data_IF_414053870793
#
_entry.id   IF_414053870793
#
_cell.length_a   1.000
_cell.length_b   1.000
_cell.length_c   1.000
_cell.angle_alpha   90.00
_cell.angle_beta   90.00
_cell.angle_gamma   90.00
#
_symmetry.space_group_name_H-M   'P 1'
#
loop_
_entity.id
_entity.type
_entity.pdbx_description
1 polymer ?
#
# COMPACT_ATOMS: atom_id res chain seq x y z
N UNK A 1 -19.84 -14.80 -3.13
CA UNK A 1 -18.89 -14.65 -2.37
C UNK A 1 -19.20 -13.05 -2.15
N UNK A 2 -19.15 -12.69 -1.07
CA UNK A 2 -19.41 -10.82 -0.41
C UNK A 2 -17.52 -10.45 -0.42
N UNK A 3 -17.82 -9.69 -0.86
CA UNK A 3 -16.36 -8.29 -0.51
C UNK A 3 -16.10 -8.14 1.10
N UNK A 4 -14.74 -8.00 0.59
CA UNK A 4 -14.12 -7.39 2.57
C UNK A 4 -13.56 -6.40 2.07
N UNK A 5 -14.23 -5.46 3.82
CA UNK A 5 -13.17 -4.20 3.56
C UNK A 5 -12.62 -3.84 4.93
N UNK A 6 -11.52 -3.06 4.11
CA UNK A 6 -10.38 -3.21 4.95
C UNK A 6 -9.78 -1.49 5.06
N UNK A 7 -9.89 -0.96 5.82
CA UNK A 7 -10.07 0.38 6.72
C UNK A 7 -9.04 0.57 6.81
N UNK A 8 -8.12 1.18 6.17
CA UNK A 8 -6.48 1.52 7.03
C UNK A 8 -6.49 2.73 7.14
N UNK A 9 -5.95 3.11 8.35
CA UNK A 9 -5.25 4.30 9.04
C UNK A 9 -3.93 3.52 9.99
N UNK A 10 -2.85 4.19 9.20
CA UNK A 10 -2.13 3.48 9.42
C UNK A 10 -0.51 4.24 9.01
N UNK A 11 0.63 4.46 9.99
CA UNK A 11 2.13 4.87 9.37
C UNK A 11 2.95 3.96 8.93
N UNK A 12 2.41 2.31 8.75
CA UNK A 12 3.28 1.90 7.71
C UNK A 12 3.77 0.49 9.48
N UNK A 13 4.92 -0.05 9.26
CA UNK A 13 5.60 -1.03 10.37
C UNK A 13 6.40 -2.13 9.56
N UNK A 14 6.17 -3.21 10.36
CA UNK A 14 6.79 -4.49 9.82
C UNK A 14 6.59 -5.23 8.38
N UNK A 15 7.63 -4.58 7.27
CA UNK A 15 7.47 -5.20 6.57
C UNK A 15 7.29 -6.67 5.96
N UNK A 16 7.49 -7.55 6.97
CA UNK A 16 7.15 -8.85 6.91
C UNK A 16 5.71 -9.15 7.30
N UNK A 17 5.59 -8.85 8.26
CA UNK A 17 3.83 -8.35 8.83
C UNK A 17 2.59 -7.90 7.87
N UNK A 18 3.36 -6.90 7.12
CA UNK A 18 2.48 -6.34 5.90
C UNK A 18 2.43 -7.11 4.84
N UNK A 19 3.59 -7.79 4.11
CA UNK A 19 3.32 -9.10 3.34
C UNK A 19 2.82 -10.07 3.58
N UNK A 20 2.60 -10.47 4.61
CA UNK A 20 1.95 -11.22 5.28
C UNK A 20 0.13 -11.27 4.89
N UNK A 21 -0.07 -10.10 5.72
CA UNK A 21 -1.57 -9.05 5.32
C UNK A 21 -1.70 -9.05 3.53
N UNK A 22 -0.67 -8.73 2.84
CA UNK A 22 -0.90 -8.67 1.62
C UNK A 22 -0.97 -10.27 0.79
N UNK A 23 -0.20 -10.73 1.06
CA UNK A 23 -0.74 -12.19 0.67
C UNK A 23 -1.84 -12.76 1.07
N UNK A 24 -2.34 -12.60 2.17
CA UNK A 24 -3.43 -13.35 2.38
C UNK A 24 -5.04 -12.41 1.86
N UNK A 25 -4.62 -11.23 1.21
CA UNK A 25 -5.72 -10.65 0.72
C UNK A 25 -5.58 -11.13 -0.71
N UNK A 26 -4.35 -11.41 -1.48
CA UNK A 26 -4.31 -11.78 -2.80
C UNK A 26 -4.86 -13.49 -2.78
N UNK A 27 -4.73 -14.58 -1.56
CA UNK A 27 -4.85 -15.67 -1.87
C UNK A 27 -6.42 -16.42 -1.48
N UNK A 28 -7.22 -15.58 -0.91
CA UNK A 28 -8.22 -15.17 -0.47
C UNK A 28 -9.07 -15.17 -1.48
N UNK A 29 -10.57 -15.98 -1.88
CA UNK A 29 -11.42 -15.64 -2.95
C UNK A 29 -12.40 -14.44 -3.13
N UNK A 30 -12.33 -13.83 -2.14
CA UNK A 30 -12.81 -12.50 -2.00
C UNK A 30 -12.36 -11.39 -2.28
N UNK A 31 -12.82 -10.55 -3.33
CA UNK A 31 -12.37 -9.70 -3.35
C UNK A 31 -12.31 -8.55 -1.86
N UNK A 32 -11.26 -8.01 -1.90
CA UNK A 32 -10.49 -7.31 -0.74
C UNK A 32 -10.60 -5.96 -1.39
N UNK A 33 -11.84 -4.75 -0.51
CA UNK A 33 -11.43 -3.38 -0.46
C UNK A 33 -10.93 -3.13 0.03
N UNK A 34 -10.51 -1.91 -0.52
CA UNK A 34 -9.73 -0.84 1.12
C UNK A 34 -9.86 0.46 0.89
N UNK A 35 -9.81 0.80 2.04
CA UNK A 35 -10.54 2.08 2.38
C UNK A 35 -9.59 3.28 2.88
N UNK A 36 -9.18 4.29 2.63
CA UNK A 36 -7.58 4.94 3.25
C UNK A 36 -8.75 5.99 4.24
N UNK A 37 -8.19 6.17 5.74
CA UNK A 37 -8.83 7.02 6.54
C UNK A 37 -7.96 7.62 7.29
N UNK A 38 -8.00 9.07 7.52
CA UNK A 38 -6.48 9.51 8.00
C UNK A 38 -5.23 9.13 7.33
N UNK A 39 -4.68 7.86 7.92
CA UNK A 39 -3.17 7.98 7.12
C UNK A 39 -2.53 7.16 6.32
N UNK A 40 -2.50 6.57 5.58
CA UNK A 40 -1.88 5.70 4.58
C UNK A 40 -0.46 5.89 4.52
N UNK A 41 0.33 5.32 5.26
CA UNK A 41 1.49 5.71 5.45
C UNK A 41 2.28 4.14 4.68
N UNK A 42 3.98 4.43 3.91
CA UNK A 42 4.26 2.89 4.48
C UNK A 42 4.08 1.99 3.56
N UNK A 43 3.94 0.66 4.67
CA UNK A 43 3.06 -0.72 4.69
C UNK A 43 1.67 0.05 4.32
N UNK A 44 1.42 0.98 4.86
CA UNK A 44 -0.12 1.41 4.91
C UNK A 44 -0.53 1.43 3.67
N UNK A 45 0.28 2.27 3.08
CA UNK A 45 0.21 2.81 1.57
C UNK A 45 0.30 1.67 0.55
N UNK A 46 0.95 0.33 0.87
CA UNK A 46 0.94 -0.72 0.14
C UNK A 46 0.51 -1.45 -0.22
N UNK A 47 -0.54 -1.93 1.60
CA UNK A 47 -1.55 -2.23 1.06
C UNK A 47 -2.78 -1.92 0.59
N UNK A 48 -2.92 -0.71 0.39
CA UNK A 48 -3.94 0.68 0.43
C UNK A 48 -4.12 -0.09 -1.25
N UNK A 49 -3.16 0.20 -2.12
CA UNK A 49 -3.10 0.28 -3.17
C UNK A 49 -2.92 -1.31 -4.06
N UNK A 50 -3.09 -2.76 -2.92
CA UNK A 50 -3.04 -3.71 -3.42
C UNK A 50 -4.58 -4.31 -3.15
N UNK A 51 -5.45 -3.55 -2.79
CA UNK A 51 -6.75 -3.60 -3.12
C UNK A 51 -7.26 -4.04 -4.30
N UNK A 52 -8.68 -4.51 -4.14
CA UNK A 52 -9.01 -4.96 -5.37
C UNK A 52 -9.11 -4.12 -6.24
N UNK A 53 -8.72 -4.37 -7.60
CA UNK A 53 -9.20 -3.27 -8.83
C UNK A 53 -10.18 -2.92 -9.05
N UNK A 54 -10.64 -1.46 -9.11
CA UNK A 54 -11.76 -0.41 -9.22
C UNK A 54 -12.81 -0.59 -7.75
N UNK A 55 -11.74 -1.07 -6.59
CA UNK A 55 -12.41 -1.21 -5.04
C UNK A 55 -11.29 -0.88 -3.92
N UNK A 56 -10.30 0.33 -4.57
CA UNK A 56 -9.61 1.10 -3.73
C UNK A 56 -10.10 2.21 -3.80
N UNK A 57 -10.31 2.65 -2.22
CA UNK A 57 -10.94 4.45 -1.73
C UNK A 57 -10.20 4.96 -1.31
N UNK A 58 -9.97 6.63 -1.06
CA UNK A 58 -9.82 7.50 -0.37
C UNK A 58 -10.41 7.93 0.46
N UNK A 59 -10.53 8.62 1.64
CA UNK A 59 -11.64 9.71 1.93
C UNK A 59 -10.82 11.00 1.72
N UNK A 60 -11.63 12.28 1.66
CA UNK A 60 -11.06 13.51 1.13
C UNK A 60 -9.62 14.32 1.72
N UNK A 61 -9.72 13.66 2.84
CA UNK A 61 -8.44 14.30 3.81
C UNK A 61 -7.54 13.28 4.32
N UNK A 62 -7.28 11.55 3.32
CA UNK A 62 -7.03 11.10 3.58
C UNK A 62 -5.24 11.76 3.34
N UNK A 63 -3.75 10.84 3.53
CA UNK A 63 -3.02 11.44 3.62
C UNK A 63 -2.20 9.95 3.01
N UNK A 64 -1.60 10.06 2.02
CA UNK A 64 -0.78 8.98 1.60
C UNK A 64 0.70 9.03 1.46
N UNK A 65 1.58 8.33 2.08
CA UNK A 65 2.90 8.32 1.82
C UNK A 65 3.61 6.75 1.53
N UNK A 66 4.37 7.13 0.25
CA UNK A 66 5.27 6.40 -0.41
C UNK A 66 6.66 6.49 0.63
N UNK A 67 7.19 5.41 0.51
CA UNK A 67 8.84 5.49 1.27
C UNK A 67 9.38 4.03 1.00
N UNK A 68 11.16 4.45 0.55
CA UNK A 68 11.58 3.26 0.46
C UNK A 68 11.72 2.15 1.77
N UNK A 69 11.71 0.65 2.14
CA UNK A 69 12.27 0.37 3.01
C UNK A 69 13.48 1.27 3.85
N UNK A 70 13.12 0.56 5.42
CA UNK A 70 14.27 1.41 5.94
C UNK A 70 14.42 0.16 7.53
N UNK A 71 15.83 0.23 7.46
CA UNK A 71 16.39 -0.84 8.43
C UNK A 71 17.91 -0.67 9.21
N UNK A 72 18.13 -1.43 10.27
CA UNK A 72 19.38 -1.41 10.84
C UNK A 72 20.27 -2.56 10.08
N UNK A 73 21.35 -1.89 10.04
CA UNK A 73 22.56 -2.89 9.61
C UNK A 73 23.65 -3.16 10.20
N UNK A 74 24.17 -4.19 10.78
CA UNK A 74 25.42 -4.11 11.29
C UNK A 74 25.47 -5.85 11.83
N UNK A 75 27.01 -5.86 12.75
CA UNK A 75 27.60 -6.97 12.37
C UNK A 75 29.10 -7.07 12.02
N UNK A 76 29.63 -7.96 11.22
CA UNK A 76 30.77 -8.28 10.62
C UNK A 76 30.83 -7.60 9.34
N UNK A 77 31.64 -7.89 8.69
CA UNK A 77 31.52 -7.59 7.30
C UNK A 77 30.54 -8.96 6.54
N UNK A 78 30.33 -9.84 6.46
CA UNK A 78 29.80 -10.72 6.14
C UNK A 78 28.01 -10.78 6.41
N UNK A 79 28.08 -10.38 7.91
CA UNK A 79 26.75 -9.79 7.92
C UNK A 79 26.34 -8.57 7.49
N UNK A 80 26.94 -7.70 7.64
CA UNK A 80 26.74 -6.23 6.95
C UNK A 80 26.40 -6.59 5.15
N UNK A 81 27.27 -7.24 4.45
CA UNK A 81 26.77 -7.18 3.32
C UNK A 81 25.70 -8.51 3.09
N UNK A 82 25.26 -9.44 3.81
CA UNK A 82 24.14 -10.19 3.67
C UNK A 82 23.07 -9.09 4.26
N UNK A 83 22.71 -8.85 5.12
CA UNK A 83 21.76 -7.71 5.40
C UNK A 83 21.13 -6.32 3.81
N UNK A 84 22.76 -5.69 3.57
CA UNK A 84 22.44 -4.96 2.20
C UNK A 84 21.82 -6.22 1.04
N UNK A 85 22.32 -6.74 0.84
CA UNK A 85 21.57 -7.86 -0.28
C UNK A 85 20.40 -8.17 0.00
N UNK A 86 19.98 -8.51 1.25
CA UNK A 86 18.37 -8.47 2.07
C UNK A 86 17.55 -6.92 1.58
N UNK A 87 18.20 -6.15 1.94
CA UNK A 87 17.20 -4.87 2.05
C UNK A 87 17.12 -4.46 0.50
N UNK A 88 18.24 -4.96 -0.32
CA UNK A 88 18.35 -4.53 -1.59
C UNK A 88 16.93 -5.90 -2.37
N UNK A 89 16.88 -6.50 -2.34
CA UNK A 89 15.84 -7.59 -2.22
C UNK A 89 14.34 -6.81 -2.39
N UNK A 90 14.44 -6.72 -0.91
CA UNK A 90 13.01 -6.16 -0.51
C UNK A 90 12.61 -5.12 -0.99
N UNK A 91 13.38 -4.24 -1.62
CA UNK A 91 12.86 -2.77 -1.98
C UNK A 91 12.79 -3.22 -3.33
N UNK A 92 13.77 -3.87 -4.15
CA UNK A 92 13.05 -4.44 -5.20
C UNK A 92 12.01 -4.87 -5.81
N UNK A 93 11.35 -5.79 -4.85
CA UNK A 93 10.07 -6.74 -4.64
C UNK A 93 8.73 -5.87 -4.40
N UNK A 94 9.09 -4.66 -3.61
CA UNK A 94 8.30 -4.06 -3.15
C UNK A 94 8.09 -2.91 -3.97
N UNK A 95 8.75 -2.36 -4.84
CA UNK A 95 8.81 -1.38 -6.19
C UNK A 95 7.72 -2.02 -6.90
N UNK A 96 8.10 -3.46 -7.41
CA UNK A 96 7.53 -4.19 -8.59
C UNK A 96 5.92 -4.16 -8.30
N UNK A 97 5.46 -4.83 -6.75
CA UNK A 97 4.62 -4.74 -6.24
C UNK A 97 3.76 -3.94 -6.36
N UNK A 98 4.38 -2.41 -5.90
CA UNK A 98 3.29 -1.39 -6.50
C UNK A 98 3.48 -1.18 -7.50
N UNK A 99 4.68 -1.07 -8.55
CA UNK A 99 3.80 -0.85 -9.59
C UNK A 99 2.93 -1.60 -10.34
N UNK A 100 2.63 -2.97 -10.03
CA UNK A 100 2.20 -3.74 -10.47
C UNK A 100 0.28 -2.90 -10.30
N UNK A 101 0.29 -2.68 -9.07
CA UNK A 101 -0.93 -2.29 -8.53
C UNK A 101 -1.00 -1.04 -8.58
N UNK A 102 -0.48 0.05 -8.70
CA UNK A 102 -0.96 1.50 -9.43
C UNK A 102 -0.31 1.43 -10.91
N UNK A 103 0.03 0.63 -11.78
CA UNK A 103 0.38 0.85 -12.98
C UNK A 103 1.23 1.80 -13.61
N UNK A 104 2.13 2.43 -12.80
CA UNK A 104 3.26 3.19 -12.63
C UNK A 104 4.20 2.05 -12.99
N UNK A 105 5.64 3.00 -13.95
CA UNK A 105 6.39 1.88 -14.22
C UNK A 105 7.41 2.20 -12.79
N UNK A 106 8.25 0.88 -12.48
CA UNK A 106 9.10 0.14 -11.61
C UNK A 106 10.33 1.32 -11.05
N UNK A 107 10.88 1.69 -12.63
CA UNK A 107 11.75 3.07 -12.76
C UNK A 107 10.99 4.41 -11.67
N UNK A 108 9.62 4.85 -12.50
CA UNK A 108 8.64 5.87 -11.37
C UNK A 108 8.40 5.87 -10.24
N UNK A 109 8.11 4.34 -9.72
CA UNK A 109 8.02 3.99 -8.22
C UNK A 109 9.46 4.12 -7.56
N UNK A 110 10.68 3.68 -8.08
CA UNK A 110 11.81 3.32 -7.73
C UNK A 110 12.39 4.91 -7.18
N UNK A 111 12.12 5.90 -8.28
CA UNK A 111 12.24 7.30 -8.14
C UNK A 111 11.88 7.87 -6.91
N UNK A 112 10.41 7.29 -6.92
CA UNK A 112 9.13 8.14 -6.21
C UNK A 112 9.50 7.96 -4.63
N UNK A 113 10.18 6.72 -4.65
CA UNK A 113 10.10 6.13 -3.08
C UNK A 113 11.57 6.29 -2.22
N UNK A 114 12.43 6.69 -2.80
CA UNK A 114 13.96 7.11 -2.26
C UNK A 114 13.73 7.66 -1.55
N UNK A 115 13.01 9.18 -1.19
CA UNK A 115 12.47 9.21 0.13
C UNK A 115 11.26 9.82 0.49
N UNK A 116 10.06 10.29 1.67
CA UNK A 116 9.27 10.61 2.03
C UNK A 116 8.41 11.44 0.86
N UNK A 117 7.38 10.90 -0.25
CA UNK A 117 7.01 11.49 -0.80
C UNK A 117 5.26 11.14 -0.39
N UNK A 118 4.79 12.18 -0.63
CA UNK A 118 3.41 12.52 0.31
C UNK A 118 2.35 13.05 -0.92
N UNK A 119 1.55 12.09 -0.54
CA UNK A 119 0.08 12.18 -1.80
C UNK A 119 -0.95 12.91 -0.99
N UNK A 120 -1.96 13.72 -1.68
CA UNK A 120 -3.26 13.74 -1.01
C UNK A 120 -4.40 13.01 -1.70
N UNK A 121 -5.52 12.64 -1.40
CA UNK A 121 -6.09 11.52 -1.98
C UNK A 121 -6.57 12.01 -3.18
N UNK A 122 -6.59 13.29 -4.25
CA UNK A 122 -6.62 13.43 -5.02
C UNK A 122 -5.62 12.95 -6.14
N UNK A 123 -4.60 13.05 -6.00
CA UNK A 123 -3.08 12.84 -6.17
C UNK A 123 -2.75 10.95 -5.86
N UNK A 124 -3.54 10.36 -4.93
CA UNK A 124 -2.88 9.49 -4.82
C UNK A 124 -3.93 8.71 -5.99
N UNK A 125 -5.00 9.15 -5.87
CA UNK A 125 -6.14 8.78 -7.26
C UNK A 125 -5.23 8.51 -8.88
N UNK A 126 -5.11 9.59 -8.64
CA UNK A 126 -3.85 10.31 -10.25
C UNK A 126 -2.85 9.40 -10.24
N UNK A 127 -1.64 9.07 -9.14
CA UNK A 127 -0.71 7.77 -9.12
C UNK A 127 -1.34 6.64 -9.28
N UNK A 128 -2.10 6.44 -9.01
CA UNK A 128 -3.00 4.81 -9.31
C UNK A 128 -3.01 4.16 -7.56
N UNK A 129 -2.64 5.00 -6.73
CA UNK A 129 -2.91 4.02 -5.16
C UNK A 129 -4.45 3.66 -4.71
N UNK A 130 -5.29 4.80 -5.31
CA UNK A 130 -6.69 4.48 -5.09
C UNK A 130 -7.11 4.19 -6.23
N UNK A 131 -8.58 4.29 -6.70
CA UNK A 131 -9.41 4.20 -7.73
C UNK A 131 -10.59 5.17 -7.73
N UNK A 132 -10.55 5.60 -6.28
CA UNK A 132 -11.85 6.37 -6.10
C UNK A 132 -11.56 7.36 -4.93
N UNK A 133 -11.83 8.65 -5.05
CA UNK A 133 -11.95 9.40 -3.89
C UNK A 133 -13.38 9.74 -3.02
N UNK A 134 -13.84 8.98 -2.17
CA UNK A 134 -15.26 9.17 -1.56
C UNK A 134 -15.77 10.01 -0.39
N UNK A 135 -16.93 10.33 -0.23
CA UNK A 135 -17.25 11.30 1.13
C UNK A 135 -18.36 10.54 1.73
N UNK A 136 -18.45 9.24 1.59
CA UNK A 136 -19.48 8.61 2.27
C UNK A 136 -19.61 6.90 2.00
N UNK A 137 -19.84 6.25 3.03
CA UNK A 137 -19.94 5.15 2.86
C UNK A 137 -20.77 4.14 1.43
N UNK A 138 -21.95 4.80 1.45
CA UNK A 138 -22.59 4.67 0.50
C UNK A 138 -21.97 4.92 -1.29
N UNK A 139 -20.87 5.44 -1.12
CA UNK A 139 -20.33 5.70 -2.53
C UNK A 139 -18.89 4.66 -2.38
N UNK A 140 -19.01 3.56 -1.65
CA UNK A 140 -17.82 2.07 -1.77
C UNK A 140 -18.62 1.67 -2.45
N UNK A 141 -18.46 0.49 -3.17
CA UNK A 141 -19.24 -0.88 -3.62
C UNK A 141 -19.57 -1.69 -2.22
N UNK A 142 -20.90 -1.87 -2.27
CA UNK A 142 -21.63 -2.46 -1.26
C UNK A 142 -21.66 -1.46 0.18
N UNK A 143 -21.62 -0.33 -0.26
CA UNK A 143 -21.96 0.40 1.15
C UNK A 143 -20.92 0.78 2.02
N UNK A 144 -19.51 -0.04 1.38
CA UNK A 144 -18.54 -0.25 2.73
C UNK A 144 -18.81 -1.43 3.74
N UNK A 145 -19.57 -2.13 3.51
CA UNK A 145 -19.79 -3.43 4.32
C UNK A 145 -21.01 -2.67 5.59
N UNK A 146 -21.52 -1.17 5.79
CA UNK A 146 -22.05 -0.36 6.55
C UNK A 146 -23.48 -0.61 6.43
N UNK A 147 -24.14 -1.13 5.44
CA UNK A 147 -25.45 -1.28 4.80
C UNK A 147 -26.15 -2.35 6.46
N UNK A 148 -27.35 -1.82 5.99
CA UNK A 148 -28.45 -2.75 7.36
C UNK A 148 -29.50 -3.20 6.71
#
# INVERSE_FOLDING_TARGET
EKDIYLYINSPGGSISAGMAIYDTMQYIKNDVATVAMGLAASMGQFLLCAGAPGKRYALPHARIMMHQPSGGIGGTASDIKIQAEQMSFTKKKMAELIAFHTGQKIETITIDSDRDRWFNADEAKEYGFVDHVVKSAGQVSGSGGTAR
#
